data_IF_858783795384
#
_entry.id   IF_858783795384
#
_cell.length_a   1.000
_cell.length_b   1.000
_cell.length_c   1.000
_cell.angle_alpha   90.00
_cell.angle_beta   90.00
_cell.angle_gamma   90.00
#
_symmetry.space_group_name_H-M   'P 1'
#
loop_
_entity.id
_entity.type
_entity.pdbx_description
1 polymer ?
#
# COMPACT_ATOMS: atom_id res chain seq x y z
N UNK A 1 -26.67 -23.16 27.43
CA UNK A 1 -25.68 -22.94 26.12
C UNK A 1 -25.03 -23.04 26.58
N UNK A 2 -23.74 -24.05 25.92
CA UNK A 2 -22.11 -24.53 25.63
C UNK A 2 -21.32 -23.86 25.39
N UNK A 3 -20.34 -22.71 25.47
CA UNK A 3 -20.36 -21.64 24.58
C UNK A 3 -18.81 -22.53 24.00
N UNK A 4 -18.45 -23.80 24.35
CA UNK A 4 -17.39 -25.09 23.81
C UNK A 4 -17.58 -24.73 22.48
N UNK A 5 -18.09 -24.56 21.21
CA UNK A 5 -18.55 -25.26 20.14
C UNK A 5 -18.91 -23.67 19.04
N UNK A 6 -18.02 -23.09 19.29
CA UNK A 6 -17.55 -22.07 18.38
C UNK A 6 -16.28 -22.29 17.80
N UNK A 7 -16.19 -23.43 16.71
CA UNK A 7 -14.76 -23.70 15.85
C UNK A 7 -14.74 -22.56 14.95
N UNK A 8 -14.13 -21.62 14.79
CA UNK A 8 -13.82 -20.73 13.57
C UNK A 8 -13.39 -21.73 12.57
N UNK A 9 -13.21 -21.66 11.49
CA UNK A 9 -12.82 -22.91 10.44
C UNK A 9 -11.69 -22.07 9.70
N UNK A 10 -11.15 -20.81 10.23
CA UNK A 10 -10.02 -20.80 10.06
C UNK A 10 -9.01 -19.97 11.23
N UNK A 11 -7.71 -20.55 11.00
CA UNK A 11 -6.91 -20.31 12.36
C UNK A 11 -6.08 -18.90 12.19
N UNK A 12 -6.51 -18.33 11.11
CA UNK A 12 -5.81 -16.81 10.93
C UNK A 12 -5.97 -15.36 11.24
N UNK A 13 -7.24 -15.63 11.49
CA UNK A 13 -8.26 -14.26 12.08
C UNK A 13 -8.43 -14.71 13.87
N UNK A 14 -7.16 -14.01 14.66
CA UNK A 14 -7.81 -14.11 16.28
C UNK A 14 -9.20 -13.04 16.46
N UNK A 15 -10.08 -13.85 16.56
CA UNK A 15 -11.40 -13.29 16.63
C UNK A 15 -11.24 -12.88 17.98
N UNK A 16 -10.93 -11.22 17.99
CA UNK A 16 -11.30 -10.84 19.60
C UNK A 16 -13.10 -10.54 19.71
N UNK A 17 -13.10 -10.99 20.55
CA UNK A 17 -14.89 -11.98 21.00
C UNK A 17 -15.39 -9.94 21.76
N UNK A 18 -16.24 -9.90 20.89
CA UNK A 18 -16.73 -8.67 21.66
C UNK A 18 -16.83 -8.49 23.29
N UNK A 19 -17.41 -9.74 23.31
CA UNK A 19 -17.31 -9.68 25.16
C UNK A 19 -16.07 -9.06 26.56
N UNK A 20 -15.02 -9.24 25.66
CA UNK A 20 -13.84 -8.62 26.04
C UNK A 20 -14.01 -7.27 26.86
N UNK A 21 -13.88 -7.10 28.28
CA UNK A 21 -13.50 -5.53 28.65
C UNK A 21 -12.33 -5.63 28.13
N UNK A 22 -12.24 -5.01 26.74
CA UNK A 22 -10.76 -4.26 26.22
C UNK A 22 -10.17 -3.35 27.88
N UNK A 23 -9.02 -3.60 28.07
CA UNK A 23 -8.15 -3.18 29.30
C UNK A 23 -7.73 -1.96 27.93
N UNK A 24 -7.94 -0.56 27.88
CA UNK A 24 -7.09 0.04 27.38
C UNK A 24 -5.53 0.50 27.44
N UNK A 25 -4.86 -0.41 25.91
CA UNK A 25 -3.71 -0.43 27.00
C UNK A 25 -3.16 0.90 25.59
N UNK A 26 -3.20 1.74 26.19
CA UNK A 26 -1.91 3.08 24.92
C UNK A 26 -0.70 2.43 24.50
N UNK A 27 -0.32 1.93 23.23
CA UNK A 27 0.85 1.35 22.94
C UNK A 27 1.37 2.51 22.27
N UNK A 28 2.63 2.69 22.13
CA UNK A 28 3.48 3.58 20.91
C UNK A 28 3.86 2.70 19.96
N UNK A 29 2.91 3.23 18.45
CA UNK A 29 3.70 2.72 17.27
C UNK A 29 4.31 3.66 16.83
N UNK A 30 5.46 3.20 15.30
CA UNK A 30 6.52 3.98 15.00
C UNK A 30 6.68 3.47 13.55
N UNK A 31 7.18 4.22 12.45
CA UNK A 31 7.18 3.66 11.38
C UNK A 31 9.11 4.76 10.51
N UNK A 32 9.64 4.37 10.40
CA UNK A 32 10.52 4.70 9.66
C UNK A 32 11.16 4.35 8.16
N UNK A 33 11.39 4.94 7.37
CA UNK A 33 11.86 5.04 5.95
C UNK A 33 12.94 6.33 5.39
N UNK A 34 13.94 5.57 4.61
CA UNK A 34 13.95 6.16 3.52
C UNK A 34 14.29 6.56 2.19
N UNK A 35 14.12 7.12 1.78
CA UNK A 35 13.60 7.47 -0.03
C UNK A 35 14.49 7.96 -0.46
N UNK A 36 15.15 7.47 -1.73
CA UNK A 36 16.36 8.19 -2.47
C UNK A 36 15.63 8.00 -3.95
N UNK A 37 15.32 9.23 -4.45
CA UNK A 37 14.55 9.61 -5.87
C UNK A 37 15.14 10.74 -6.81
N UNK A 38 14.99 10.23 -7.76
CA UNK A 38 15.28 11.22 -9.05
C UNK A 38 13.65 11.34 -9.88
N UNK A 39 13.81 12.40 -10.86
CA UNK A 39 12.38 12.32 -11.95
C UNK A 39 11.96 11.30 -12.37
N UNK A 40 12.61 10.25 -13.06
CA UNK A 40 12.18 8.65 -13.70
C UNK A 40 12.41 7.51 -12.48
N UNK A 41 12.78 7.58 -11.15
CA UNK A 41 12.84 6.01 -10.31
C UNK A 41 13.13 6.52 -8.62
N UNK A 42 12.49 5.71 -8.40
CA UNK A 42 12.55 5.41 -6.66
C UNK A 42 13.13 4.50 -5.77
N UNK A 43 13.64 4.69 -5.03
CA UNK A 43 14.37 3.29 -3.92
C UNK A 43 13.66 3.70 -2.99
N UNK A 44 13.37 2.87 -1.81
CA UNK A 44 13.07 3.19 -0.83
C UNK A 44 12.89 1.93 0.30
N UNK A 45 13.47 1.61 1.40
CA UNK A 45 13.66 0.83 2.61
C UNK A 45 12.83 1.58 3.77
N UNK A 46 11.88 1.01 4.41
CA UNK A 46 11.20 1.18 5.18
C UNK A 46 10.89 -0.03 6.37
N UNK A 47 10.43 0.40 7.31
CA UNK A 47 10.32 -0.25 8.66
C UNK A 47 8.88 0.36 9.31
N UNK A 48 7.76 -0.90 9.49
CA UNK A 48 6.31 -0.03 9.99
C UNK A 48 6.66 -0.81 11.77
N UNK A 49 5.67 -0.86 12.39
CA UNK A 49 6.02 -1.22 13.92
C UNK A 49 7.11 -1.31 14.69
N UNK A 50 7.79 -0.43 14.80
CA UNK A 50 9.46 -0.29 15.26
C UNK A 50 9.28 -0.79 16.56
N UNK A 51 8.59 -0.22 17.43
CA UNK A 51 8.33 -0.60 19.07
C UNK A 51 7.69 -1.92 19.35
N UNK A 52 7.12 -2.33 17.97
CA UNK A 52 6.60 -3.71 18.62
C UNK A 52 5.52 -3.61 19.99
N UNK A 53 4.40 -3.72 19.44
CA UNK A 53 3.38 -3.41 20.64
C UNK A 53 2.73 -4.90 21.04
N UNK A 54 2.98 -5.38 22.56
CA UNK A 54 2.40 -6.31 22.71
C UNK A 54 1.22 -6.30 23.50
N UNK A 55 -0.33 -6.59 22.86
CA UNK A 55 -1.41 -6.90 23.12
C UNK A 55 -1.50 -7.85 23.84
N UNK A 56 -2.03 -7.62 25.37
CA UNK A 56 -2.69 -8.54 26.25
C UNK A 56 -4.14 -8.23 26.54
N UNK A 57 -4.99 -9.35 26.31
CA UNK A 57 -6.44 -9.09 26.69
C UNK A 57 -6.38 -9.92 27.44
N UNK A 58 -6.98 -9.46 28.45
CA UNK A 58 -7.64 -10.15 29.97
C UNK A 58 -9.10 -10.18 29.65
N UNK A 59 -9.86 -11.42 29.42
CA UNK A 59 -11.43 -12.08 29.87
C UNK A 59 -11.50 -12.04 31.12
N UNK A 60 -12.89 -11.36 31.40
CA UNK A 60 -13.28 -11.72 33.03
C UNK A 60 -13.48 -12.75 33.95
N UNK A 61 -13.00 -13.94 32.87
CA UNK A 61 -13.09 -15.22 33.79
C UNK A 61 -11.82 -16.09 33.91
N UNK A 62 -11.33 -15.63 35.14
CA UNK A 62 -9.54 -16.43 35.61
C UNK A 62 -9.66 -17.58 34.64
N UNK A 63 -10.56 -18.34 33.99
CA UNK A 63 -10.46 -19.84 33.61
C UNK A 63 -10.14 -19.81 31.92
N UNK A 64 -10.30 -18.47 31.30
CA UNK A 64 -10.11 -18.58 29.59
C UNK A 64 -8.76 -17.89 29.63
N UNK A 65 -8.18 -18.77 28.52
CA UNK A 65 -6.79 -18.38 27.79
C UNK A 65 -6.94 -17.03 27.48
N UNK A 66 -5.47 -16.47 27.80
CA UNK A 66 -4.42 -15.33 27.82
C UNK A 66 -4.50 -14.91 26.18
N UNK A 67 -5.15 -14.49 25.37
CA UNK A 67 -4.35 -13.98 24.11
C UNK A 67 -3.54 -13.16 24.31
N UNK A 68 -2.24 -13.11 23.76
CA UNK A 68 -1.22 -12.63 23.18
C UNK A 68 -1.25 -12.17 21.60
N UNK A 69 -1.07 -10.89 21.18
CA UNK A 69 -1.10 -10.26 19.87
C UNK A 69 0.14 -9.63 20.18
N UNK A 70 0.99 -9.39 19.12
CA UNK A 70 2.56 -8.92 18.84
C UNK A 70 2.13 -8.62 17.50
N UNK A 71 1.99 -7.40 18.07
CA UNK A 71 2.34 -6.45 16.71
C UNK A 71 3.73 -6.35 16.09
N UNK A 72 3.73 -7.37 15.20
CA UNK A 72 5.24 -7.52 14.43
C UNK A 72 6.00 -6.44 13.39
N UNK A 73 7.18 -6.47 14.06
CA UNK A 73 7.47 -5.42 12.77
C UNK A 73 8.14 -5.86 11.21
N UNK A 74 7.67 -4.80 10.20
CA UNK A 74 7.51 -5.18 8.81
C UNK A 74 8.65 -4.08 8.01
N UNK A 75 9.46 -5.24 7.67
CA UNK A 75 10.06 -4.50 6.84
C UNK A 75 9.65 -4.60 5.21
N UNK A 76 9.83 -3.30 4.94
CA UNK A 76 9.01 -2.74 3.90
C UNK A 76 9.92 -2.02 2.23
N UNK A 77 10.43 -2.95 1.32
CA UNK A 77 11.52 -2.57 0.35
C UNK A 77 10.30 -1.88 -1.32
N UNK A 78 10.57 -0.90 -1.59
CA UNK A 78 10.06 -0.30 -2.74
C UNK A 78 10.92 0.38 -3.90
N UNK A 79 10.58 -0.49 -5.06
CA UNK A 79 11.09 0.55 -6.19
C UNK A 79 10.27 0.62 -7.51
N UNK A 80 10.70 2.05 -8.69
CA UNK A 80 9.91 2.53 -9.06
C UNK A 80 10.78 2.64 -10.19
N UNK A 81 10.41 2.76 -11.60
CA UNK A 81 10.74 3.51 -12.73
C UNK A 81 9.72 3.81 -13.96
N UNK A 82 9.60 5.19 -14.31
CA UNK A 82 9.22 5.38 -15.28
C UNK A 82 10.25 6.00 -16.52
N UNK A 83 9.09 5.19 -17.60
CA UNK A 83 9.60 5.38 -18.73
C UNK A 83 8.96 6.18 -20.15
N UNK A 84 9.12 6.05 -20.85
CA UNK A 84 8.77 6.49 -22.13
C UNK A 84 9.38 7.99 -23.19
N UNK A 85 9.43 6.89 -24.32
CA UNK A 85 10.14 8.08 -25.42
C UNK A 85 9.53 9.28 -25.97
N UNK A 86 7.89 9.12 -25.64
CA UNK A 86 7.18 9.88 -25.79
C UNK A 86 6.41 10.88 -24.71
N UNK A 87 6.74 12.10 -24.43
CA UNK A 87 6.07 12.37 -22.99
C UNK A 87 4.37 12.53 -22.65
N UNK A 88 3.66 11.92 -24.12
CA UNK A 88 2.42 11.96 -23.91
C UNK A 88 2.07 10.04 -23.54
N UNK A 89 2.98 9.43 -23.84
CA UNK A 89 3.01 8.11 -23.50
C UNK A 89 3.85 7.82 -22.04
N UNK A 90 3.78 7.32 -21.28
CA UNK A 90 4.60 6.82 -20.02
C UNK A 90 4.03 6.32 -19.08
N UNK A 91 5.06 4.80 -19.47
CA UNK A 91 4.70 3.62 -17.97
C UNK A 91 5.10 4.00 -16.55
N UNK A 92 4.68 3.86 -15.94
CA UNK A 92 4.90 3.73 -14.60
C UNK A 92 5.14 2.40 -14.14
N UNK A 93 6.30 2.16 -13.70
CA UNK A 93 6.60 0.47 -13.18
C UNK A 93 6.61 0.98 -11.51
N UNK A 94 6.25 0.30 -10.79
CA UNK A 94 6.09 0.51 -9.51
C UNK A 94 6.50 -1.54 -8.84
N UNK A 95 6.97 -1.48 -7.55
CA UNK A 95 7.85 -2.93 -7.31
C UNK A 95 7.75 -2.84 -5.94
N UNK A 96 6.90 -3.51 -4.85
CA UNK A 96 7.03 -3.26 -3.77
C UNK A 96 7.22 -4.79 -2.88
N UNK A 97 8.39 -4.81 -1.78
CA UNK A 97 8.16 -6.45 -1.16
C UNK A 97 7.77 -6.26 0.25
N UNK A 98 7.26 -6.48 0.84
CA UNK A 98 7.15 -6.71 2.27
C UNK A 98 7.66 -7.80 3.23
N UNK A 99 8.31 -7.83 4.39
CA UNK A 99 8.53 -9.19 4.97
C UNK A 99 8.07 -8.81 6.25
N UNK A 100 7.55 -10.24 6.98
CA UNK A 100 7.24 -10.31 8.60
C UNK A 100 7.07 -11.56 8.97
N UNK A 101 7.35 -11.57 10.35
CA UNK A 101 7.33 -13.06 11.31
C UNK A 101 6.16 -14.20 10.43
N UNK A 102 4.85 -13.03 10.76
CA UNK A 102 3.66 -13.99 10.02
C UNK A 102 3.51 -13.36 8.64
N UNK A 103 4.18 -12.81 7.79
CA UNK A 103 4.13 -13.22 6.20
C UNK A 103 5.68 -13.06 5.58
N UNK A 104 6.35 -14.07 5.31
CA UNK A 104 7.42 -14.31 5.45
C UNK A 104 8.18 -13.69 4.09
N UNK A 105 7.05 -13.41 2.99
CA UNK A 105 7.24 -12.90 1.93
C UNK A 105 6.02 -12.47 1.08
N UNK A 106 5.79 -10.73 0.79
CA UNK A 106 4.41 -10.51 0.15
C UNK A 106 5.29 -9.65 -1.09
N UNK A 107 4.81 -9.54 -2.36
CA UNK A 107 5.02 -8.75 -3.34
C UNK A 107 4.19 -8.43 -4.27
N UNK A 108 4.38 -7.50 -4.64
CA UNK A 108 3.38 -6.49 -5.30
C UNK A 108 4.21 -5.60 -6.57
N UNK A 109 3.27 -5.59 -8.05
CA UNK A 109 4.08 -5.38 -9.14
C UNK A 109 2.99 -4.54 -9.82
N UNK A 110 3.08 -3.24 -10.50
CA UNK A 110 2.18 -2.70 -10.85
C UNK A 110 2.86 -2.17 -12.45
N UNK A 111 2.02 -1.72 -12.79
CA UNK A 111 2.03 -0.85 -14.85
C UNK A 111 0.90 -0.55 -14.73
N UNK A 112 1.44 0.42 -14.71
CA UNK A 112 0.58 2.24 -15.71
C UNK A 112 1.07 2.32 -16.75
N UNK A 113 0.17 2.93 -17.52
CA UNK A 113 0.15 4.20 -18.58
C UNK A 113 -0.66 5.20 -18.65
N UNK A 114 0.34 5.98 -18.47
CA UNK A 114 -0.39 7.47 -18.56
C UNK A 114 -0.62 7.80 -19.80
N UNK A 115 -1.68 8.28 -20.88
CA UNK A 115 -1.66 8.70 -21.61
C UNK A 115 -2.34 10.26 -21.58
N UNK A 116 -0.87 11.08 -22.59
CA UNK A 116 -1.80 12.61 -22.58
C UNK A 116 -1.64 13.22 -20.86
N UNK A 117 -1.25 13.01 -20.33
CA UNK A 117 -1.73 12.92 -18.62
C UNK A 117 -2.53 12.96 -18.17
N UNK A 118 -3.57 12.41 -19.10
CA UNK A 118 -5.03 12.44 -18.17
C UNK A 118 -5.56 10.85 -18.12
N UNK A 119 -5.36 10.14 -18.81
CA UNK A 119 -6.18 8.81 -18.97
C UNK A 119 -5.00 7.95 -17.96
N UNK A 120 -5.59 7.03 -17.15
CA UNK A 120 -4.47 5.93 -16.55
C UNK A 120 -5.13 4.85 -17.13
N UNK A 121 -3.98 3.75 -17.58
CA UNK A 121 -4.85 2.24 -17.16
C UNK A 121 -3.58 1.52 -16.92
N UNK A 122 -4.15 0.30 -16.57
CA UNK A 122 -2.93 -0.75 -15.84
C UNK A 122 -3.28 -1.95 -15.34
N UNK A 123 -2.41 -2.19 -14.69
CA UNK A 123 -2.79 -3.41 -13.56
C UNK A 123 -1.68 -3.65 -12.80
N UNK A 124 -2.12 -4.45 -11.47
CA UNK A 124 -1.20 -5.26 -10.91
C UNK A 124 -1.20 -6.80 -10.44
N UNK A 125 0.01 -7.24 -10.31
CA UNK A 125 -0.02 -8.54 -9.93
C UNK A 125 0.61 -8.81 -8.37
N UNK A 126 -0.01 -9.38 -7.91
CA UNK A 126 0.36 -10.07 -6.44
C UNK A 126 0.37 -11.44 -6.45
N UNK A 127 1.43 -11.88 -6.46
CA UNK A 127 1.64 -13.56 -6.67
C UNK A 127 1.27 -14.44 -5.86
N UNK A 128 0.17 -15.29 -5.65
CA UNK A 128 -0.42 -16.05 -4.68
C UNK A 128 -1.59 -15.34 -4.45
N UNK A 129 -1.71 -14.09 -4.36
CA UNK A 129 -3.22 -13.49 -3.94
C UNK A 129 -4.06 -12.87 -4.78
N UNK A 130 -3.91 -11.91 -5.94
CA UNK A 130 -4.65 -11.39 -6.77
C UNK A 130 -4.06 -10.56 -7.98
N UNK A 131 -5.00 -10.84 -8.94
CA UNK A 131 -4.78 -9.62 -10.28
C UNK A 131 -5.40 -8.34 -9.83
N UNK A 132 -4.59 -7.22 -10.53
CA UNK A 132 -5.77 -6.01 -10.43
C UNK A 132 -5.65 -5.35 -12.19
N UNK A 133 -6.93 -4.86 -12.13
CA UNK A 133 -7.08 -3.60 -13.35
C UNK A 133 -7.22 -2.48 -12.98
N UNK A 134 -6.34 -1.41 -13.22
CA UNK A 134 -6.73 -0.03 -12.83
C UNK A 134 -6.82 0.75 -14.34
N UNK A 135 -8.08 1.69 -13.96
CA UNK A 135 -8.55 2.31 -15.23
C UNK A 135 -8.77 3.72 -14.27
N UNK A 136 -8.04 5.27 -14.70
CA UNK A 136 -8.26 6.17 -14.15
C UNK A 136 -8.15 7.57 -14.77
N UNK A 137 -8.52 8.61 -14.52
CA UNK A 137 -8.53 10.03 -15.11
C UNK A 137 -7.90 10.99 -14.35
N UNK A 138 -6.75 11.95 -14.56
CA UNK A 138 -6.40 13.14 -14.30
C UNK A 138 -7.32 14.31 -14.53
N UNK A 139 -7.82 15.06 -13.81
CA UNK A 139 -8.82 16.18 -14.18
C UNK A 139 -8.05 17.63 -13.73
N UNK A 140 -7.69 18.11 -14.90
CA UNK A 140 -7.32 19.74 -14.17
C UNK A 140 -5.76 19.71 -13.81
N UNK A 141 -4.80 18.79 -13.69
CA UNK A 141 -3.85 18.50 -12.99
C UNK A 141 -3.42 18.53 -11.73
N UNK A 142 -4.87 18.37 -10.95
CA UNK A 142 -5.33 18.76 -9.54
C UNK A 142 -6.17 17.83 -8.75
N UNK A 143 -6.75 16.59 -9.27
CA UNK A 143 -7.23 15.48 -9.35
C UNK A 143 -6.90 14.05 -10.22
N UNK A 144 -7.30 13.38 -9.35
CA UNK A 144 -6.95 11.55 -10.18
C UNK A 144 -7.97 11.07 -9.07
N UNK A 145 -8.58 10.45 -10.43
CA UNK A 145 -9.39 9.53 -10.24
C UNK A 145 -9.34 8.15 -10.57
N UNK A 146 -8.83 7.05 -9.96
CA UNK A 146 -8.43 5.77 -10.41
C UNK A 146 -9.73 4.48 -9.55
N UNK A 147 -10.71 3.80 -10.25
CA UNK A 147 -10.57 2.48 -10.19
C UNK A 147 -10.03 1.68 -10.31
N UNK A 148 -9.97 0.60 -9.15
CA UNK A 148 -9.58 -0.57 -9.65
C UNK A 148 -10.20 -1.98 -9.29
N UNK A 149 -10.30 -2.88 -10.40
CA UNK A 149 -10.94 -4.37 -9.65
C UNK A 149 -9.74 -5.31 -9.58
N UNK A 150 -10.00 -6.04 -8.81
CA UNK A 150 -8.93 -6.82 -7.79
C UNK A 150 -9.75 -7.88 -8.13
N UNK A 151 -9.10 -9.16 -8.96
CA UNK A 151 -9.57 -10.80 -8.96
C UNK A 151 -8.25 -11.57 -8.12
N UNK A 152 -9.01 -11.87 -7.21
CA UNK A 152 -8.45 -12.69 -6.25
C UNK A 152 -8.30 -14.63 -7.15
N UNK A 153 -7.36 -14.86 -6.74
CA UNK A 153 -6.39 -15.75 -7.58
C UNK A 153 -5.81 -17.08 -6.27
N UNK A 154 -6.10 -16.37 -5.42
CA UNK A 154 -5.82 -17.03 -3.73
C UNK A 154 -6.86 -18.49 -3.59
N UNK A 155 -6.88 -19.11 -2.79
CA UNK A 155 -7.64 -20.19 -2.17
C UNK A 155 -8.91 -19.38 -1.53
N UNK A 156 -8.75 -17.95 -1.16
CA UNK A 156 -9.95 -17.37 -1.01
C UNK A 156 -11.05 -16.83 -2.00
N UNK A 157 -10.81 -17.10 -3.03
CA UNK A 157 -11.32 -17.17 -4.30
C UNK A 157 -13.09 -18.04 -3.82
N UNK A 158 -12.89 -18.88 -3.09
CA UNK A 158 -14.36 -19.95 -2.55
C UNK A 158 -15.10 -19.22 -1.91
N UNK A 159 -14.84 -17.85 -1.41
CA UNK A 159 -15.29 -16.96 -0.02
C UNK A 159 -15.35 -15.54 -1.20
N UNK A 160 -15.08 -14.81 -2.17
CA UNK A 160 -14.94 -13.49 -2.47
C UNK A 160 -14.64 -13.46 -3.91
N UNK A 161 -15.48 -13.00 -5.09
CA UNK A 161 -15.10 -13.35 -6.17
C UNK A 161 -14.30 -12.06 -6.73
N UNK A 162 -14.08 -10.64 -6.04
CA UNK A 162 -13.00 -9.71 -6.33
C UNK A 162 -13.29 -8.82 -5.48
N UNK A 163 -13.13 -7.61 -5.42
CA UNK A 163 -13.25 -6.51 -4.61
C UNK A 163 -12.87 -5.32 -6.16
N UNK A 164 -13.65 -3.84 -5.71
CA UNK A 164 -13.98 -2.86 -6.32
C UNK A 164 -13.65 -1.75 -5.40
N UNK A 165 -12.66 -0.93 -5.98
CA UNK A 165 -12.10 0.04 -5.36
C UNK A 165 -11.75 1.38 -5.83
N UNK A 166 -12.06 2.54 -5.54
CA UNK A 166 -11.97 3.85 -6.30
C UNK A 166 -11.05 4.97 -5.19
N UNK A 167 -9.75 5.16 -5.72
CA UNK A 167 -9.03 6.13 -5.40
C UNK A 167 -8.99 7.04 -5.74
N UNK A 168 -9.16 8.42 -5.21
CA UNK A 168 -9.40 9.59 -5.15
C UNK A 168 -7.85 10.36 -4.71
N UNK A 169 -7.28 11.11 -5.50
CA UNK A 169 -6.08 11.72 -5.01
C UNK A 169 -6.25 13.56 -5.40
N UNK A 170 -6.19 14.20 -4.85
CA UNK A 170 -6.06 16.09 -4.83
C UNK A 170 -4.72 16.32 -4.42
N UNK A 171 -3.81 17.16 -5.60
CA UNK A 171 -2.48 17.62 -5.60
C UNK A 171 -2.53 19.52 -5.38
N UNK A 172 -1.87 19.57 -4.61
CA UNK A 172 -1.68 21.02 -4.69
C UNK A 172 -0.26 21.75 -5.18
N UNK A 173 -0.60 22.14 -5.75
CA UNK A 173 1.38 22.62 -6.13
C UNK A 173 0.94 24.37 -5.25
N UNK A 174 2.06 24.68 -4.34
CA UNK A 174 2.18 25.31 -4.01
C UNK A 174 3.64 26.11 -4.80
N UNK A 175 3.15 27.25 -5.75
CA UNK A 175 4.15 27.92 -6.60
C UNK A 175 5.37 28.56 -5.30
N UNK A 176 6.69 27.63 -5.67
CA UNK A 176 7.29 28.38 -4.95
C UNK A 176 8.44 28.53 -6.11
N UNK A 177 8.34 29.94 -7.00
CA UNK A 177 9.08 30.63 -7.59
C UNK A 177 10.51 31.44 -7.63
N UNK A 178 10.67 30.15 -6.91
CA UNK A 178 12.57 30.77 -5.86
C UNK A 178 13.06 29.67 -5.79
N UNK A 179 13.24 28.28 -6.53
CA UNK A 179 14.59 27.89 -6.61
C UNK A 179 15.20 28.02 -8.10
N UNK A 180 16.17 28.88 -8.02
CA UNK A 180 17.30 29.11 -9.17
C UNK A 180 17.48 27.80 -10.03
N UNK A 181 17.10 28.56 -11.05
CA UNK A 181 17.97 27.64 -12.21
C UNK A 181 19.49 28.07 -12.42
N UNK A 182 19.78 27.22 -11.69
CA UNK A 182 21.51 26.78 -11.74
C UNK A 182 22.03 25.64 -12.22
N UNK A 183 21.60 26.28 -13.89
CA UNK A 183 22.84 24.96 -14.69
C UNK A 183 22.52 23.90 -15.22
N UNK A 184 21.19 23.52 -14.80
CA UNK A 184 20.32 22.16 -15.58
C UNK A 184 20.09 22.04 -16.96
N UNK A 185 20.66 20.84 -17.39
CA UNK A 185 21.15 20.73 -19.02
C UNK A 185 18.61 21.12 -19.53
N UNK A 186 18.51 21.76 -20.21
CA UNK A 186 16.91 21.94 -20.59
C UNK A 186 16.27 20.51 -21.19
N UNK A 187 17.13 19.97 -21.52
CA UNK A 187 16.66 18.17 -21.70
C UNK A 187 15.99 17.52 -20.96
N UNK A 188 16.58 17.74 -19.45
CA UNK A 188 16.14 17.15 -18.00
C UNK A 188 14.49 18.04 -17.48
N UNK A 189 14.68 19.14 -17.81
CA UNK A 189 13.55 19.97 -17.44
C UNK A 189 12.25 19.60 -18.02
N UNK A 190 12.44 18.87 -19.28
CA UNK A 190 11.67 18.71 -19.91
C UNK A 190 11.08 17.13 -19.59
N UNK A 191 11.56 16.69 -18.78
CA UNK A 191 11.69 15.22 -18.42
C UNK A 191 10.69 14.91 -16.79
N UNK A 192 10.40 15.46 -16.60
CA UNK A 192 9.53 15.48 -15.52
C UNK A 192 8.68 13.92 -15.50
N UNK A 193 8.88 13.03 -15.45
CA UNK A 193 8.12 12.06 -15.43
C UNK A 193 7.42 11.15 -14.20
N UNK A 194 7.35 12.35 -13.29
CA UNK A 194 6.45 12.97 -12.02
C UNK A 194 5.07 13.29 -11.87
N UNK A 195 3.62 12.40 -12.54
CA UNK A 195 2.54 13.32 -12.64
C UNK A 195 1.85 13.86 -11.89
N UNK A 196 2.43 13.88 -10.20
CA UNK A 196 2.01 14.64 -9.16
C UNK A 196 2.64 15.58 -8.63
N UNK A 197 3.84 15.62 -9.17
CA UNK A 197 4.64 16.35 -8.67
C UNK A 197 5.22 17.69 -9.76
N UNK A 198 3.74 18.83 -9.50
CA UNK A 198 4.28 19.77 -10.62
C UNK A 198 5.42 21.05 -9.93
#
# INVERSE_FOLDING_TARGET
MNPSLITLRHKIDASVDLRSNTVSQKKLEGAFGILFYNDRFFLSLSMLNIFGADYKFKYSNPDFFKGNYNNENQIIFGAGYNFGENPDYVFENTFWVMTGKAMPLFLDYSLRLHIRKTLIVGGSIRPGNAFAFHAGLNVMDKFQITYSYDLLVSKLRTAQKGTHEVNLVFSINKNTNNLKKGGVNSKFLRQKYQYLLN
#
